data_IF_720840859204
#
_entry.id   IF_720840859204
#
_cell.length_a   1.000
_cell.length_b   1.000
_cell.length_c   1.000
_cell.angle_alpha   90.00
_cell.angle_beta   90.00
_cell.angle_gamma   90.00
#
_symmetry.space_group_name_H-M   'P 1'
#
loop_
_entity.id
_entity.type
_entity.pdbx_description
1 polymer ?
#
# COMPACT_ATOMS: atom_id res chain seq x y z
N UNK A 1 35.33 -21.92 -25.90
CA UNK A 1 35.59 -22.35 -25.00
C UNK A 1 36.77 -21.04 -24.19
N UNK A 2 36.80 -20.63 -23.20
CA UNK A 2 37.53 -19.74 -22.84
C UNK A 2 39.12 -20.20 -22.39
N UNK A 3 40.33 -19.84 -22.83
CA UNK A 3 41.34 -19.95 -22.41
C UNK A 3 42.03 -20.38 -20.38
N UNK A 4 43.04 -21.25 -20.77
CA UNK A 4 43.21 -20.92 -18.71
C UNK A 4 43.40 -20.00 -18.30
N UNK A 5 44.39 -18.72 -19.03
CA UNK A 5 44.19 -17.51 -18.32
C UNK A 5 43.17 -17.02 -18.38
N UNK A 6 42.12 -16.95 -19.22
CA UNK A 6 41.24 -16.38 -19.21
C UNK A 6 40.35 -16.52 -17.97
N UNK A 7 40.10 -18.11 -17.97
CA UNK A 7 39.32 -19.04 -16.72
C UNK A 7 40.11 -18.46 -14.99
N UNK A 8 41.22 -18.01 -15.36
CA UNK A 8 42.29 -17.95 -13.96
C UNK A 8 41.55 -16.19 -13.41
N UNK A 9 41.48 -15.28 -14.66
CA UNK A 9 41.05 -14.04 -14.54
C UNK A 9 39.83 -13.73 -13.99
N UNK A 10 38.31 -14.80 -14.32
CA UNK A 10 37.32 -14.92 -14.28
C UNK A 10 37.38 -15.19 -12.46
N UNK A 11 38.02 -16.43 -12.08
CA UNK A 11 38.10 -16.87 -10.70
C UNK A 11 38.80 -16.36 -9.70
N UNK A 12 39.30 -14.81 -10.03
CA UNK A 12 40.00 -14.02 -9.39
C UNK A 12 39.51 -12.82 -9.30
N UNK A 13 38.12 -13.05 -9.92
CA UNK A 13 37.14 -11.55 -9.52
C UNK A 13 37.82 -10.62 -10.74
N UNK A 14 39.52 -10.89 -11.86
CA UNK A 14 39.30 -9.70 -12.21
C UNK A 14 39.01 -9.17 -12.97
N UNK A 15 37.77 -9.80 -13.35
CA UNK A 15 36.70 -9.39 -15.16
C UNK A 15 35.55 -8.95 -14.42
N UNK A 16 35.09 -8.77 -13.22
CA UNK A 16 33.86 -8.52 -12.68
C UNK A 16 33.41 -6.84 -12.88
N UNK A 17 34.20 -5.89 -12.63
CA UNK A 17 33.98 -4.81 -13.33
C UNK A 17 34.65 -3.92 -14.59
N UNK A 18 35.04 -4.81 -15.47
CA UNK A 18 35.73 -5.13 -16.73
C UNK A 18 34.02 -5.82 -18.12
N UNK A 19 33.21 -6.33 -17.73
CA UNK A 19 32.03 -6.31 -18.71
C UNK A 19 31.39 -6.77 -17.49
N UNK A 20 30.17 -6.12 -18.77
CA UNK A 20 28.58 -5.76 -18.29
C UNK A 20 28.14 -6.52 -19.61
N UNK A 21 26.94 -7.51 -19.06
CA UNK A 21 26.24 -8.19 -19.23
C UNK A 21 24.58 -7.50 -19.41
N UNK A 22 24.18 -7.88 -20.39
CA UNK A 22 22.58 -7.25 -20.15
C UNK A 22 21.67 -8.16 -20.86
N UNK A 23 20.37 -8.68 -19.83
CA UNK A 23 19.99 -9.99 -20.29
C UNK A 23 18.60 -9.29 -19.85
N UNK A 24 17.29 -10.36 -20.40
CA UNK A 24 16.28 -10.33 -19.87
C UNK A 24 16.13 -11.28 -18.69
N UNK A 25 14.28 -11.22 -18.45
CA UNK A 25 14.48 -12.72 -17.31
C UNK A 25 13.82 -13.75 -17.59
N UNK A 26 13.53 -13.80 -18.92
CA UNK A 26 13.34 -14.85 -19.94
C UNK A 26 14.40 -15.52 -20.34
N UNK A 27 15.12 -14.68 -20.74
CA UNK A 27 16.54 -14.85 -21.78
C UNK A 27 17.33 -16.10 -21.27
N UNK A 28 17.04 -17.32 -21.83
CA UNK A 28 17.16 -18.88 -21.40
C UNK A 28 19.00 -18.42 -21.71
N UNK A 29 19.41 -17.72 -23.30
CA UNK A 29 20.84 -18.13 -23.52
C UNK A 29 21.52 -17.09 -22.53
N UNK A 30 21.59 -15.69 -22.23
CA UNK A 30 21.93 -14.89 -21.20
C UNK A 30 21.76 -14.95 -20.00
N UNK A 31 21.15 -15.77 -19.51
CA UNK A 31 20.98 -15.98 -18.21
C UNK A 31 21.87 -17.22 -17.99
N UNK A 32 22.97 -17.55 -18.02
CA UNK A 32 24.01 -18.69 -17.95
C UNK A 32 24.41 -19.61 -17.00
N UNK A 33 23.79 -18.82 -15.76
CA UNK A 33 23.49 -19.77 -14.41
C UNK A 33 22.83 -21.06 -14.47
N UNK A 34 22.02 -21.02 -15.44
CA UNK A 34 20.70 -22.32 -15.05
C UNK A 34 21.97 -23.65 -16.46
N UNK A 35 23.18 -23.48 -16.41
CA UNK A 35 23.77 -24.16 -17.39
C UNK A 35 25.47 -24.66 -15.95
N UNK A 36 24.92 -23.99 -15.26
CA UNK A 36 26.70 -24.59 -14.22
C UNK A 36 27.44 -23.42 -14.47
N UNK A 37 27.34 -22.56 -15.55
CA UNK A 37 28.13 -21.32 -15.39
C UNK A 37 28.67 -20.57 -14.85
N UNK A 38 29.81 -20.16 -14.41
CA UNK A 38 29.89 -19.48 -13.54
C UNK A 38 29.59 -17.64 -14.49
N UNK A 39 29.15 -16.58 -13.60
CA UNK A 39 29.23 -15.55 -14.32
C UNK A 39 30.09 -14.80 -14.16
N UNK A 40 30.30 -13.80 -15.44
CA UNK A 40 31.34 -12.89 -16.08
C UNK A 40 31.44 -11.69 -16.35
N UNK A 41 31.82 -11.05 -15.14
CA UNK A 41 31.40 -9.43 -15.00
C UNK A 41 30.40 -9.37 -14.01
N UNK A 42 29.69 -8.06 -14.36
CA UNK A 42 28.13 -7.79 -14.09
C UNK A 42 27.01 -8.56 -14.72
N UNK A 43 26.10 -8.78 -14.32
CA UNK A 43 24.59 -9.05 -15.24
C UNK A 43 23.78 -8.12 -14.72
N UNK A 44 22.77 -7.14 -15.73
CA UNK A 44 21.81 -6.80 -15.13
C UNK A 44 20.53 -6.69 -15.71
N UNK A 45 19.33 -7.46 -15.07
CA UNK A 45 18.56 -7.72 -15.99
C UNK A 45 17.92 -6.06 -17.03
N UNK A 46 17.31 -5.80 -17.49
CA UNK A 46 16.77 -4.80 -18.31
C UNK A 46 15.18 -5.33 -18.55
N UNK A 47 14.47 -3.78 -18.48
CA UNK A 47 13.19 -4.31 -19.13
C UNK A 47 13.06 -4.78 -20.43
N UNK A 48 12.21 -5.50 -20.46
CA UNK A 48 11.78 -5.75 -21.78
C UNK A 48 10.73 -5.32 -22.81
N UNK A 49 10.60 -5.36 -23.94
CA UNK A 49 9.44 -4.48 -24.62
C UNK A 49 8.24 -5.69 -24.99
N UNK A 50 7.28 -5.59 -25.81
CA UNK A 50 6.23 -6.37 -26.44
C UNK A 50 6.50 -7.02 -27.30
N UNK A 51 7.62 -7.11 -27.71
CA UNK A 51 8.51 -7.77 -29.29
C UNK A 51 7.99 -9.28 -29.58
N UNK A 52 6.73 -9.42 -30.47
CA UNK A 52 6.16 -11.10 -30.77
C UNK A 52 6.95 -11.64 -31.07
N UNK A 53 7.93 -12.62 -30.76
CA UNK A 53 8.95 -13.44 -31.12
C UNK A 53 8.30 -14.97 -31.37
N UNK A 54 8.52 -15.43 -32.81
CA UNK A 54 7.95 -16.26 -32.91
C UNK A 54 7.94 -17.24 -32.44
N UNK A 55 6.42 -18.88 -32.20
CA UNK A 55 6.79 -19.67 -31.57
C UNK A 55 7.88 -20.48 -31.16
N UNK A 56 8.65 -21.00 -32.33
CA UNK A 56 9.90 -21.46 -32.32
C UNK A 56 10.94 -20.59 -31.17
N UNK A 57 10.80 -19.34 -31.14
CA UNK A 57 12.11 -18.44 -30.74
C UNK A 57 11.48 -18.57 -29.16
N UNK A 58 10.36 -18.50 -28.82
CA UNK A 58 9.56 -18.10 -27.89
C UNK A 58 9.71 -19.94 -27.03
N UNK A 59 10.11 -20.87 -27.65
CA UNK A 59 10.42 -22.20 -26.94
C UNK A 59 12.13 -22.33 -26.42
N UNK A 60 12.81 -21.18 -27.49
CA UNK A 60 14.33 -22.01 -27.14
C UNK A 60 15.23 -20.71 -26.94
N UNK A 61 14.64 -19.26 -27.21
CA UNK A 61 15.77 -18.31 -27.25
C UNK A 61 15.05 -17.17 -27.13
N UNK A 62 13.57 -17.11 -25.71
CA UNK A 62 12.64 -16.20 -25.60
C UNK A 62 13.41 -14.91 -24.67
N UNK A 63 13.32 -13.76 -25.40
CA UNK A 63 14.14 -12.46 -25.11
C UNK A 63 15.27 -12.25 -25.13
N UNK A 64 16.26 -13.17 -26.07
CA UNK A 64 17.07 -13.04 -26.45
C UNK A 64 17.53 -11.91 -27.41
N UNK A 65 16.70 -11.99 -28.50
CA UNK A 65 16.93 -11.33 -29.64
C UNK A 65 16.95 -9.96 -29.67
N UNK A 66 17.94 -9.24 -30.35
CA UNK A 66 18.38 -7.95 -30.14
C UNK A 66 17.13 -6.94 -30.30
N UNK A 67 15.52 -7.67 -30.97
CA UNK A 67 14.35 -6.69 -31.20
C UNK A 67 13.85 -6.39 -29.54
N UNK A 68 14.06 -7.09 -28.78
CA UNK A 68 13.31 -6.96 -27.64
C UNK A 68 14.23 -5.89 -26.36
N UNK A 69 15.44 -5.78 -26.59
CA UNK A 69 16.21 -4.48 -26.22
C UNK A 69 15.75 -3.57 -26.92
N UNK A 70 15.15 -3.42 -27.67
CA UNK A 70 14.43 -1.76 -28.05
C UNK A 70 13.79 -1.30 -27.58
N UNK A 71 14.40 -0.21 -26.93
CA UNK A 71 13.55 0.72 -25.34
C UNK A 71 14.10 0.63 -24.13
N UNK A 72 14.71 -0.77 -23.82
CA UNK A 72 15.70 -0.66 -23.06
C UNK A 72 16.68 0.28 -22.34
N UNK A 73 16.70 0.98 -23.24
CA UNK A 73 17.79 2.33 -22.81
C UNK A 73 16.92 3.83 -22.51
N UNK A 74 17.53 4.57 -22.11
CA UNK A 74 17.12 5.71 -22.08
C UNK A 74 17.53 6.86 -23.09
N UNK A 75 17.44 7.59 -23.04
CA UNK A 75 17.76 8.54 -24.40
C UNK A 75 19.53 9.05 -24.00
N UNK A 76 20.08 8.64 -23.25
CA UNK A 76 21.47 8.98 -22.55
C UNK A 76 22.05 8.18 -22.68
N UNK A 77 21.38 6.61 -23.15
CA UNK A 77 22.01 5.54 -23.68
C UNK A 77 21.97 4.71 -21.62
N UNK A 78 21.95 5.26 -20.61
CA UNK A 78 21.95 4.42 -19.78
C UNK A 78 20.60 3.30 -19.95
N UNK A 79 20.94 1.83 -19.04
CA UNK A 79 20.81 1.11 -19.42
C UNK A 79 18.96 1.24 -18.16
N UNK A 80 17.49 0.37 -18.93
CA UNK A 80 16.37 0.66 -18.16
C UNK A 80 16.07 -0.47 -17.19
N UNK A 81 17.00 -0.62 -16.38
CA UNK A 81 15.99 -1.79 -15.47
C UNK A 81 14.55 -2.39 -14.88
N UNK A 82 15.16 -3.46 -14.99
CA UNK A 82 13.46 -4.14 -15.05
C UNK A 82 12.84 -3.93 -14.11
N UNK A 83 13.27 -3.46 -13.04
CA UNK A 83 12.52 -2.72 -11.32
C UNK A 83 14.01 -1.44 -11.76
N UNK A 84 13.44 -0.12 -11.52
CA UNK A 84 14.08 1.08 -11.41
C UNK A 84 13.99 1.13 -9.88
N UNK A 85 14.94 1.88 -9.00
CA UNK A 85 14.89 2.32 -7.85
C UNK A 85 13.40 3.61 -8.02
N UNK A 86 13.23 3.96 -8.57
CA UNK A 86 12.14 4.95 -9.16
C UNK A 86 10.53 4.41 -8.80
N UNK A 87 10.63 2.95 -9.32
CA UNK A 87 9.40 2.39 -9.63
C UNK A 87 9.67 1.76 -8.27
N UNK A 88 10.32 1.30 -7.33
CA UNK A 88 10.30 1.14 -5.79
C UNK A 88 9.22 2.42 -5.20
N UNK A 89 10.34 3.77 -5.02
CA UNK A 89 9.50 4.52 -4.38
C UNK A 89 8.51 4.88 -4.72
N UNK A 90 8.01 5.00 -6.36
CA UNK A 90 6.41 5.04 -6.45
C UNK A 90 5.47 4.47 -6.25
N UNK A 91 6.02 3.00 -5.75
CA UNK A 91 5.03 1.99 -5.03
C UNK A 91 4.55 2.08 -3.44
N UNK A 92 5.74 2.46 -3.28
CA UNK A 92 6.36 2.84 -2.10
C UNK A 92 5.19 4.12 -0.98
N UNK A 93 5.20 5.06 -1.75
CA UNK A 93 4.63 6.45 -2.10
C UNK A 93 2.97 6.04 -2.15
N UNK A 94 2.25 5.19 -2.92
CA UNK A 94 1.24 4.36 -2.91
C UNK A 94 0.49 4.15 -1.99
N UNK A 95 1.42 3.02 -0.87
CA UNK A 95 1.37 2.51 0.14
C UNK A 95 1.04 3.68 1.56
N UNK A 96 2.40 4.49 1.21
CA UNK A 96 2.17 5.36 2.37
C UNK A 96 0.70 6.50 2.40
N UNK A 97 0.29 7.25 1.02
CA UNK A 97 -1.20 7.33 0.48
C UNK A 97 -2.00 7.19 1.34
N UNK A 98 -1.95 5.35 0.92
CA UNK A 98 -2.82 4.70 1.86
C UNK A 98 -3.41 4.51 3.02
N UNK A 99 -1.79 4.64 3.18
CA UNK A 99 -1.85 4.66 5.44
C UNK A 99 -2.38 6.26 5.77
N UNK A 100 -1.87 7.37 4.72
CA UNK A 100 -2.59 8.32 5.00
C UNK A 100 -3.82 8.31 5.07
N UNK A 101 -4.26 7.76 4.16
CA UNK A 101 -6.14 7.62 4.18
C UNK A 101 -6.57 6.84 4.83
N UNK A 102 -5.99 6.04 6.00
CA UNK A 102 -6.84 5.65 6.79
C UNK A 102 -6.69 6.38 7.87
N UNK A 103 -5.80 6.90 8.34
CA UNK A 103 -5.29 7.88 9.37
C UNK A 103 -6.35 9.32 9.54
N UNK A 104 -7.02 9.36 8.43
CA UNK A 104 -8.17 10.49 7.59
C UNK A 104 -9.05 9.74 8.18
N UNK A 105 -9.67 8.65 7.91
CA UNK A 105 -10.89 7.83 8.26
C UNK A 105 -10.87 7.81 9.76
N UNK A 106 -10.11 7.89 10.70
CA UNK A 106 -9.78 7.45 11.87
C UNK A 106 -10.36 8.70 12.50
N UNK A 107 -9.74 9.61 12.15
CA UNK A 107 -10.08 10.99 12.39
C UNK A 107 -11.53 11.60 12.48
N UNK A 108 -11.98 10.97 10.47
CA UNK A 108 -13.48 11.39 10.85
C UNK A 108 -14.40 10.49 11.62
N UNK A 109 -14.28 9.70 12.17
CA UNK A 109 -14.90 8.53 13.32
C UNK A 109 -14.68 9.18 14.59
N UNK A 110 -13.59 9.85 14.90
CA UNK A 110 -13.63 10.40 15.80
C UNK A 110 -14.55 11.77 16.16
N UNK A 111 -14.28 12.37 14.75
CA UNK A 111 -15.23 13.47 14.67
C UNK A 111 -16.63 13.84 14.60
N UNK A 112 -17.39 12.39 14.22
CA UNK A 112 -18.61 11.97 14.09
C UNK A 112 -19.11 11.49 15.70
N UNK A 113 -18.35 10.79 16.37
CA UNK A 113 -18.31 10.41 17.36
C UNK A 113 -18.77 11.52 18.52
N UNK A 114 -17.73 12.68 18.42
CA UNK A 114 -17.98 14.05 18.99
C UNK A 114 -18.97 14.79 18.92
N UNK A 115 -19.44 14.82 17.45
CA UNK A 115 -20.67 15.88 16.80
C UNK A 115 -21.77 15.07 17.64
N UNK A 116 -21.78 13.65 17.19
CA UNK A 116 -23.22 12.33 17.36
C UNK A 116 -23.24 12.83 18.72
N UNK A 117 -22.28 13.58 20.23
CA UNK A 117 -22.47 13.31 21.95
C UNK A 117 -22.63 14.57 21.64
N UNK A 118 -22.28 16.06 21.22
CA UNK A 118 -22.78 17.07 21.11
C UNK A 118 -24.31 17.40 20.69
N UNK A 119 -24.83 16.28 19.70
CA UNK A 119 -26.40 16.78 19.00
C UNK A 119 -27.32 16.07 20.16
N UNK A 120 -26.81 15.04 20.58
CA UNK A 120 -27.61 14.32 22.01
C UNK A 120 -27.89 15.03 23.10
N UNK A 121 -26.26 15.62 23.44
CA UNK A 121 -26.62 16.65 24.99
C UNK A 121 -27.71 17.80 24.36
N UNK A 122 -27.44 18.31 23.41
CA UNK A 122 -28.42 19.82 22.94
C UNK A 122 -29.52 19.36 22.81
N UNK A 123 -29.95 17.78 22.12
CA UNK A 123 -31.55 17.75 22.27
C UNK A 123 -31.94 17.37 23.61
N UNK A 124 -31.33 16.48 24.52
CA UNK A 124 -31.45 16.27 25.63
C UNK A 124 -31.55 17.63 26.50
N UNK A 125 -30.73 18.99 26.50
CA UNK A 125 -31.15 20.07 26.74
C UNK A 125 -32.11 20.43 26.67
N UNK A 126 -32.26 20.62 25.49
CA UNK A 126 -34.01 21.06 24.83
C UNK A 126 -35.49 20.92 25.28
N UNK A 127 -35.03 19.29 25.26
CA UNK A 127 -36.70 18.63 25.90
C UNK A 127 -36.40 18.78 27.04
N UNK A 128 -35.51 19.05 28.04
CA UNK A 128 -35.58 18.78 29.51
C UNK A 128 -36.48 20.93 29.69
N UNK A 129 -35.72 21.60 29.11
CA UNK A 129 -36.08 22.59 29.15
C UNK A 129 -37.08 22.94 28.76
N UNK A 130 -38.11 22.50 27.99
CA UNK A 130 -39.52 21.88 27.90
C UNK A 130 -40.29 21.32 28.35
N UNK A 131 -40.01 20.55 29.37
CA UNK A 131 -40.75 20.03 31.25
C UNK A 131 -40.83 21.01 31.94
N UNK A 132 -40.12 22.47 32.40
CA UNK A 132 -40.48 23.21 33.08
C UNK A 132 -42.09 23.36 33.01
N UNK A 133 -42.14 24.04 33.56
CA UNK A 133 -43.46 25.10 33.97
C UNK A 133 -44.22 25.89 32.79
N UNK A 134 -45.57 25.44 31.96
CA UNK A 134 -45.60 26.18 30.75
C UNK A 134 -44.82 25.50 29.46
N UNK A 135 -44.06 24.66 29.69
CA UNK A 135 -43.12 24.11 28.48
C UNK A 135 -44.27 22.96 28.27
N UNK A 136 -43.93 22.31 26.66
CA UNK A 136 -44.23 21.39 25.89
C UNK A 136 -44.42 20.39 27.02
N UNK A 137 -43.47 20.02 26.94
CA UNK A 137 -43.48 18.77 28.23
C UNK A 137 -43.44 18.55 29.37
N UNK A 138 -44.37 19.76 29.76
CA UNK A 138 -44.33 20.04 31.42
C UNK A 138 -44.77 18.69 32.31
N UNK A 139 -45.85 17.49 31.61
CA UNK A 139 -46.03 16.67 32.11
C UNK A 139 -45.41 15.42 32.24
N UNK A 140 -43.61 15.70 32.02
CA UNK A 140 -43.03 14.77 31.50
C UNK A 140 -41.85 15.73 32.62
N UNK A 141 -41.15 14.34 33.37
CA UNK A 141 -39.75 14.78 34.60
C UNK A 141 -38.58 14.79 33.26
N UNK A 142 -37.74 15.70 33.45
CA UNK A 142 -36.62 15.38 33.10
C UNK A 142 -36.07 14.58 32.30
N UNK A 143 -35.96 13.08 33.94
CA UNK A 143 -35.19 12.09 33.76
C UNK A 143 -36.07 10.92 32.77
N UNK A 144 -37.33 10.78 32.73
CA UNK A 144 -38.17 10.48 31.65
C UNK A 144 -37.70 10.67 30.00
N UNK A 145 -37.15 12.29 29.74
CA UNK A 145 -36.49 12.69 28.83
C UNK A 145 -35.13 11.68 28.44
N UNK A 146 -34.84 11.63 29.58
CA UNK A 146 -33.08 10.80 29.46
C UNK A 146 -33.92 9.29 29.15
N UNK A 147 -34.58 8.79 30.07
CA UNK A 147 -34.87 7.38 29.77
C UNK A 147 -35.43 7.44 28.05
N UNK A 148 -36.36 7.73 28.06
CA UNK A 148 -36.73 7.90 26.36
C UNK A 148 -35.72 8.13 25.32
N UNK A 149 -34.48 8.84 25.33
CA UNK A 149 -33.24 9.09 24.77
C UNK A 149 -32.58 7.74 24.56
N UNK A 150 -32.29 7.54 25.83
CA UNK A 150 -31.28 5.94 26.17
C UNK A 150 -31.82 4.53 25.93
N UNK A 151 -33.22 4.41 25.59
CA UNK A 151 -34.00 3.45 24.94
C UNK A 151 -33.70 3.42 23.31
N UNK A 152 -33.66 4.35 23.02
CA UNK A 152 -33.65 4.33 21.33
C UNK A 152 -32.06 4.20 21.00
N UNK A 153 -31.02 4.34 21.56
CA UNK A 153 -29.71 4.53 21.84
C UNK A 153 -29.20 3.05 21.12
N UNK A 154 -27.76 2.69 21.28
CA UNK A 154 -27.41 1.70 20.62
C UNK A 154 -26.73 1.13 21.86
N UNK A 155 -26.17 2.19 22.26
CA UNK A 155 -25.18 2.01 23.54
C UNK A 155 -24.87 3.27 24.18
N UNK A 156 -24.81 3.61 25.42
CA UNK A 156 -24.47 4.03 26.51
C UNK A 156 -22.77 3.58 26.93
N UNK A 157 -21.69 5.11 27.29
CA UNK A 157 -20.94 4.96 27.45
C UNK A 157 -20.32 6.59 28.02
N UNK A 158 -20.11 6.25 29.15
CA UNK A 158 -19.69 7.40 30.01
C UNK A 158 -20.23 8.34 30.25
N UNK A 159 -21.89 7.95 30.34
CA UNK A 159 -22.62 8.34 30.39
C UNK A 159 -23.38 9.36 29.16
N UNK A 160 -22.90 9.23 28.37
CA UNK A 160 -23.18 9.74 27.22
C UNK A 160 -24.07 8.44 25.82
N UNK A 161 -24.80 9.15 25.79
CA UNK A 161 -25.79 7.72 25.01
C UNK A 161 -25.43 7.90 23.42
N UNK A 162 -25.31 7.35 22.56
CA UNK A 162 -24.85 7.14 21.22
C UNK A 162 -25.66 6.32 20.41
N UNK A 163 -25.66 6.73 19.13
CA UNK A 163 -27.18 5.88 18.20
C UNK A 163 -26.40 5.38 17.26
N UNK A 164 -25.05 5.34 16.87
CA UNK A 164 -24.06 4.70 16.51
C UNK A 164 -23.72 3.25 17.68
N UNK A 165 -22.48 2.30 17.15
CA UNK A 165 -21.86 1.27 17.90
C UNK A 165 -20.40 1.68 18.18
N UNK A 166 -20.89 2.39 19.19
CA UNK A 166 -19.30 3.15 19.72
C UNK A 166 -18.29 2.68 20.02
N UNK A 167 -18.52 0.79 19.99
CA UNK A 167 -16.89 -0.20 20.38
C UNK A 167 -16.66 -0.37 19.38
N UNK A 168 -17.61 -0.60 18.23
CA UNK A 168 -17.05 -0.81 17.16
C UNK A 168 -16.44 0.26 16.21
N UNK A 169 -16.76 1.42 16.54
CA UNK A 169 -16.11 2.89 16.00
C UNK A 169 -14.58 2.85 17.11
N UNK A 170 -14.59 2.16 18.28
CA UNK A 170 -13.04 2.44 18.57
C UNK A 170 -12.78 1.43 18.23
N UNK A 171 -12.49 0.36 18.33
CA UNK A 171 -11.95 -1.03 17.77
C UNK A 171 -11.50 -0.66 16.41
N UNK A 172 -11.98 -0.07 15.32
CA UNK A 172 -11.66 0.28 13.84
C UNK A 172 -11.09 1.59 14.25
N UNK A 173 -10.99 2.96 15.03
CA UNK A 173 -9.63 3.61 15.28
C UNK A 173 -8.21 3.12 15.76
N UNK A 174 -8.60 1.95 16.63
CA UNK A 174 -7.68 1.50 17.44
C UNK A 174 -6.98 0.90 16.21
N UNK A 175 -7.40 -0.06 14.89
CA UNK A 175 -7.04 -1.15 14.60
C UNK A 175 -6.49 0.03 13.68
N UNK A 176 -6.94 0.92 12.92
CA UNK A 176 -5.87 1.84 11.98
C UNK A 176 -5.09 2.45 12.39
N UNK A 177 -4.80 2.61 13.69
CA UNK A 177 -3.84 3.40 14.81
C UNK A 177 -2.87 2.46 15.00
N UNK A 178 -3.10 1.23 15.10
CA UNK A 178 -1.77 0.33 15.21
C UNK A 178 -1.14 -0.07 13.72
N UNK A 179 -1.48 -0.16 12.77
CA UNK A 179 -1.16 -0.24 11.33
C UNK A 179 -0.56 0.46 11.47
N UNK A 180 -0.61 1.85 12.03
CA UNK A 180 0.39 3.02 11.36
C UNK A 180 2.49 2.26 12.36
N UNK A 181 2.58 1.78 13.54
CA UNK A 181 3.47 1.53 13.64
C UNK A 181 3.81 0.70 13.45
N UNK A 182 3.66 -0.02 12.58
CA UNK A 182 4.87 -1.20 11.31
C UNK A 182 5.76 -0.25 10.23
#
# INVERSE_FOLDING_TARGET
>A
MLSPEAKKRVNEGKIENKATDYTHENDPIGNHTQFGAPLIGKQYTLRQNDTKEGFLTRLTMDGHGRDTFRGSFHSNGSPILKLEPQDIIRQAKKIQTLSNRLSDIAKNIEEFQRNEAEAVQKLKNQLKHETGLGGRYHLLEEYEVDEAISQIAKIRKGGTDYFHDANLAEELIHLFKKNKRV
#
